data_IF_191679116812
#
_entry.id   IF_191679116812
#
_cell.length_a   1.000
_cell.length_b   1.000
_cell.length_c   1.000
_cell.angle_alpha   90.00
_cell.angle_beta   90.00
_cell.angle_gamma   90.00
#
_symmetry.space_group_name_H-M   'P 1'
#
loop_
_entity.id
_entity.type
_entity.pdbx_description
1 polymer ?
#
# COMPACT_ATOMS: atom_id res chain seq x y z
N UNK A 1 4.37 -19.20 6.34
CA UNK A 1 2.64 -19.22 7.52
C UNK A 1 2.75 -18.74 8.59
N UNK A 2 2.16 -17.55 8.56
CA UNK A 2 2.51 -16.59 10.22
C UNK A 2 1.44 -17.39 11.61
N UNK A 3 2.25 -17.88 12.21
CA UNK A 3 1.61 -18.94 13.66
C UNK A 3 2.04 -17.64 14.52
N UNK A 4 0.60 -17.12 14.47
CA UNK A 4 0.37 -16.88 16.39
C UNK A 4 -0.69 -17.42 16.67
N UNK A 5 -0.63 -18.27 17.89
CA UNK A 5 -1.27 -18.38 19.05
C UNK A 5 -2.20 -19.84 18.37
N UNK A 6 -1.67 -20.40 16.53
CA UNK A 6 -2.05 -21.48 16.24
C UNK A 6 -3.19 -21.50 15.48
N UNK A 7 -3.83 -19.58 15.37
CA UNK A 7 -4.65 -19.53 13.98
C UNK A 7 -3.76 -19.79 12.91
N UNK A 8 -4.92 -20.20 12.00
CA UNK A 8 -4.20 -20.35 10.79
C UNK A 8 -5.67 -19.43 10.27
N UNK A 9 -5.08 -17.97 9.46
CA UNK A 9 -5.60 -17.33 9.17
C UNK A 9 -5.62 -17.74 7.24
N UNK A 10 -7.01 -18.09 6.64
CA UNK A 10 -7.36 -18.17 4.92
C UNK A 10 -6.84 -17.06 4.11
N UNK A 11 -6.94 -16.14 4.58
CA UNK A 11 -6.63 -14.93 4.02
C UNK A 11 -6.08 -13.57 4.63
N UNK A 12 -5.40 -12.66 4.12
CA UNK A 12 -4.96 -11.31 4.84
C UNK A 12 -6.47 -10.86 5.03
N UNK A 13 -7.45 -11.15 4.33
CA UNK A 13 -8.92 -10.17 4.85
C UNK A 13 -9.26 -10.64 6.50
N UNK A 14 -9.10 -11.93 6.91
CA UNK A 14 -9.23 -12.62 7.95
C UNK A 14 -8.39 -12.23 8.80
N UNK A 15 -7.01 -11.98 8.20
CA UNK A 15 -5.71 -11.59 9.67
C UNK A 15 -6.58 -10.18 9.87
N UNK A 16 -6.61 -8.94 9.23
CA UNK A 16 -7.36 -7.62 9.44
C UNK A 16 -8.66 -7.96 10.26
N UNK A 17 -9.40 -8.84 10.23
CA UNK A 17 -10.91 -8.48 10.63
C UNK A 17 -10.17 -9.08 12.17
N UNK A 18 -9.47 -9.76 12.75
CA UNK A 18 -8.78 -10.24 13.61
C UNK A 18 -8.65 -9.32 14.33
N UNK A 19 -7.52 -8.69 13.90
CA UNK A 19 -6.03 -7.51 14.22
C UNK A 19 -7.69 -6.22 14.74
N UNK A 20 -8.21 -5.67 13.69
CA UNK A 20 -9.24 -4.69 13.88
C UNK A 20 -10.46 -5.04 15.40
N UNK A 21 -10.49 -6.33 15.57
CA UNK A 21 -11.67 -7.05 16.58
C UNK A 21 -10.58 -6.37 17.76
N UNK A 22 -9.36 -7.24 17.74
CA UNK A 22 -8.20 -7.02 19.14
C UNK A 22 -7.55 -5.32 19.32
N UNK A 23 -7.71 -4.65 18.29
CA UNK A 23 -7.21 -3.44 18.51
C UNK A 23 -7.95 -2.44 17.54
N UNK A 24 -8.91 -1.66 18.33
CA UNK A 24 -9.84 -1.21 17.92
C UNK A 24 -9.51 0.07 17.29
N UNK A 25 -8.34 0.91 17.99
CA UNK A 25 -7.63 1.66 17.37
C UNK A 25 -7.18 1.91 15.86
N UNK A 26 -6.73 0.29 15.60
CA UNK A 26 -6.35 0.38 13.91
C UNK A 26 -7.00 0.73 13.12
N UNK A 27 -8.46 0.81 13.29
CA UNK A 27 -9.35 1.05 12.52
C UNK A 27 -9.38 2.35 11.89
N UNK A 28 -8.58 3.45 12.01
CA UNK A 28 -8.03 4.73 12.01
C UNK A 28 -7.05 5.28 11.72
N UNK A 29 -6.14 3.74 11.31
CA UNK A 29 -4.61 4.05 11.31
C UNK A 29 -4.25 2.93 11.03
N UNK A 30 -3.64 3.42 9.31
CA UNK A 30 -2.98 1.87 8.85
C UNK A 30 -1.59 1.48 9.41
N UNK A 31 -0.85 2.86 9.54
CA UNK A 31 -0.06 2.57 9.97
C UNK A 31 0.51 1.82 11.23
N UNK A 32 -0.67 1.84 12.23
CA UNK A 32 -0.64 0.80 13.40
C UNK A 32 -0.92 -0.39 13.30
N UNK A 33 -1.69 -0.48 12.13
CA UNK A 33 -2.68 -1.76 11.67
C UNK A 33 -1.04 -2.48 11.21
N UNK A 34 -1.11 -2.21 10.26
CA UNK A 34 0.70 -2.55 9.33
C UNK A 34 1.65 -3.13 11.02
N UNK A 35 1.82 -2.56 12.04
CA UNK A 35 2.84 -2.38 12.76
C UNK A 35 2.07 -3.94 13.49
N UNK A 36 0.89 -3.95 14.44
CA UNK A 36 0.43 -5.19 15.18
C UNK A 36 0.19 -6.26 14.37
N UNK A 37 0.04 -6.04 12.63
CA UNK A 37 0.10 -7.39 11.62
C UNK A 37 1.21 -7.89 11.63
N UNK A 38 2.70 -7.22 11.65
CA UNK A 38 3.81 -7.54 11.58
C UNK A 38 4.05 -8.03 13.04
N UNK A 39 3.88 -7.83 14.52
CA UNK A 39 3.95 -8.04 15.57
C UNK A 39 3.25 -9.73 16.19
N UNK A 40 1.58 -9.53 15.39
CA UNK A 40 1.01 -10.89 16.07
C UNK A 40 0.36 -11.49 14.99
N UNK A 41 0.79 -11.28 13.40
CA UNK A 41 0.30 -12.27 12.22
C UNK A 41 2.24 -13.00 12.40
N UNK A 42 3.15 -12.28 11.92
CA UNK A 42 4.42 -12.26 11.45
C UNK A 42 5.19 -12.97 12.48
N UNK A 43 4.60 -12.73 13.96
CA UNK A 43 5.75 -12.64 14.81
C UNK A 43 6.70 -12.29 15.41
N UNK A 44 7.28 -10.89 14.50
CA UNK A 44 8.64 -10.07 14.68
C UNK A 44 8.11 -9.52 15.89
N UNK A 45 9.31 -10.10 17.13
CA UNK A 45 10.10 -8.86 17.41
C UNK A 45 10.21 -7.59 17.72
N UNK A 46 8.80 -6.71 17.56
CA UNK A 46 8.93 -5.14 17.16
C UNK A 46 9.12 -4.67 18.88
N UNK A 47 9.63 -3.34 19.14
CA UNK A 47 9.81 -2.20 20.12
C UNK A 47 8.34 -2.17 20.37
N UNK A 48 7.90 -2.18 21.69
CA UNK A 48 6.55 -1.30 22.15
C UNK A 48 6.90 0.03 21.95
N UNK A 49 5.67 0.78 21.37
CA UNK A 49 5.39 1.73 20.96
C UNK A 49 4.33 2.28 21.41
N UNK A 50 4.24 3.36 22.07
CA UNK A 50 2.65 4.02 22.62
C UNK A 50 1.78 4.54 21.89
N UNK A 51 0.57 4.57 22.02
CA UNK A 51 -0.34 4.70 20.65
C UNK A 51 -0.53 6.33 20.13
N UNK A 52 -0.36 6.82 21.29
CA UNK A 52 -0.19 8.48 20.73
C UNK A 52 0.67 8.41 19.78
N UNK A 53 2.17 8.29 19.75
CA UNK A 53 2.84 8.21 18.66
C UNK A 53 2.74 7.56 17.57
N UNK A 54 1.99 6.82 17.31
CA UNK A 54 1.45 6.07 15.81
C UNK A 54 0.38 7.19 15.37
N UNK A 55 -0.19 7.97 15.94
CA UNK A 55 -1.44 9.16 16.25
C UNK A 55 -0.45 10.05 15.06
N UNK A 56 0.72 10.42 15.98
CA UNK A 56 2.09 11.24 15.54
C UNK A 56 2.13 11.26 14.11
N UNK A 57 3.03 10.10 14.15
CA UNK A 57 3.39 9.30 12.47
C UNK A 57 2.24 9.65 12.14
N UNK A 58 1.47 9.17 12.02
CA UNK A 58 0.59 8.47 10.95
C UNK A 58 0.66 9.03 9.59
N UNK A 59 0.34 10.14 9.74
CA UNK A 59 0.18 11.44 8.19
C UNK A 59 1.52 11.80 7.64
N UNK A 60 2.72 11.37 8.46
CA UNK A 60 4.00 11.36 7.93
C UNK A 60 4.50 10.20 6.97
N UNK A 61 3.97 8.62 7.48
CA UNK A 61 3.80 7.76 6.61
C UNK A 61 3.36 7.90 5.09
N UNK A 62 2.22 8.90 5.26
CA UNK A 62 2.02 9.13 3.65
C UNK A 62 2.23 9.60 3.13
N UNK A 63 2.97 10.70 3.86
CA UNK A 63 4.43 11.65 2.86
C UNK A 63 5.79 10.86 2.54
N UNK A 64 5.99 10.18 3.15
CA UNK A 64 6.90 9.31 3.36
C UNK A 64 6.70 8.95 1.96
N UNK A 65 4.97 8.31 1.79
CA UNK A 65 5.15 7.18 0.86
C UNK A 65 5.44 7.86 -0.40
N UNK A 66 4.89 9.17 -0.46
CA UNK A 66 4.46 10.08 -1.57
C UNK A 66 6.05 11.02 -2.04
N UNK A 67 6.73 11.22 -1.18
CA UNK A 67 8.06 11.49 -1.03
C UNK A 67 9.16 9.92 -1.55
N UNK A 68 8.90 8.75 -1.57
CA UNK A 68 9.63 7.93 -2.30
C UNK A 68 9.20 7.86 -3.72
N UNK A 69 7.23 8.01 -4.08
CA UNK A 69 7.44 7.88 -5.72
C UNK A 69 7.75 9.25 -6.40
N UNK A 70 7.66 10.06 -5.91
CA UNK A 70 7.91 11.30 -6.51
C UNK A 70 9.95 11.36 -6.67
N UNK A 71 10.46 10.47 -5.93
CA UNK A 71 12.01 10.25 -6.07
C UNK A 71 12.54 9.41 -6.71
N UNK A 72 11.66 8.28 -7.23
CA UNK A 72 11.42 7.30 -8.07
C UNK A 72 10.72 7.67 -9.33
N UNK A 73 9.92 8.93 -9.58
CA UNK A 73 9.57 9.04 -10.83
C UNK A 73 10.83 9.99 -11.69
N UNK A 74 11.93 10.92 -11.13
CA UNK A 74 13.03 11.15 -11.27
C UNK A 74 13.90 10.84 -11.65
N UNK A 75 13.82 8.97 -11.64
CA UNK A 75 14.71 8.32 -11.89
C UNK A 75 15.47 7.64 -10.79
N UNK A 76 15.44 8.44 -9.89
CA UNK A 76 16.40 8.12 -8.87
C UNK A 76 16.20 6.94 -7.53
N UNK A 77 16.72 6.20 -7.34
CA UNK A 77 16.86 4.43 -6.53
C UNK A 77 15.68 3.59 -6.61
N UNK A 78 15.49 3.69 -8.00
CA UNK A 78 14.53 3.04 -8.65
C UNK A 78 14.28 1.24 -8.23
N UNK A 79 13.55 0.71 -7.75
CA UNK A 79 13.11 -0.81 -7.36
C UNK A 79 14.20 -1.48 -8.62
N UNK A 80 15.49 -1.90 -7.41
CA UNK A 80 16.26 -2.87 -8.52
C UNK A 80 15.87 -4.35 -8.11
N UNK A 81 14.40 -4.72 -7.66
CA UNK A 81 13.68 -6.16 -8.56
C UNK A 81 13.24 -6.62 -9.34
N UNK A 82 12.98 -7.31 -10.57
CA UNK A 82 13.51 -7.07 -12.33
C UNK A 82 11.52 -7.26 -11.94
N UNK A 83 11.33 -8.42 -11.08
CA UNK A 83 9.59 -8.64 -11.05
C UNK A 83 8.85 -7.44 -10.23
N UNK A 84 9.64 -6.23 -9.96
CA UNK A 84 8.38 -5.47 -9.55
C UNK A 84 8.40 -4.32 -10.87
N UNK A 85 9.37 -4.31 -11.78
CA UNK A 85 10.02 -3.24 -12.49
C UNK A 85 8.78 -4.27 -13.51
N UNK A 86 8.87 -5.36 -13.59
CA UNK A 86 7.93 -5.95 -14.84
C UNK A 86 6.37 -5.77 -14.40
N UNK A 87 5.87 -6.04 -13.24
CA UNK A 87 5.06 -5.85 -12.91
C UNK A 87 4.40 -3.69 -12.95
N UNK A 88 5.60 -2.80 -12.81
CA UNK A 88 5.33 -1.60 -13.27
C UNK A 88 4.96 -1.31 -14.91
N UNK A 89 6.29 -2.09 -15.59
CA UNK A 89 6.28 -2.08 -16.80
C UNK A 89 4.74 -2.35 -17.51
N UNK A 90 4.42 -3.41 -16.97
CA UNK A 90 2.53 -3.57 -17.35
C UNK A 90 1.59 -2.89 -17.35
N UNK A 91 1.74 -2.20 -16.26
CA UNK A 91 0.29 -1.05 -15.62
C UNK A 91 1.21 0.20 -16.62
N UNK A 92 2.22 0.64 -16.68
CA UNK A 92 2.63 1.85 -17.86
C UNK A 92 1.86 1.38 -18.60
N UNK A 93 2.03 0.12 -20.05
CA UNK A 93 1.52 -0.13 -20.52
C UNK A 93 0.18 0.10 -21.24
N UNK A 94 -0.82 -0.67 -20.26
CA UNK A 94 -2.04 -0.15 -20.02
C UNK A 94 -2.71 0.62 -19.83
N UNK A 95 -2.55 1.61 -19.17
CA UNK A 95 -2.07 3.08 -19.39
C UNK A 95 -1.96 3.80 -20.60
N UNK A 96 -1.49 3.82 -21.13
CA UNK A 96 -0.77 4.49 -22.59
C UNK A 96 -2.14 3.70 -23.17
N UNK A 97 -2.40 2.41 -23.29
CA UNK A 97 -2.86 1.63 -24.01
C UNK A 97 -4.52 2.64 -24.30
N UNK A 98 -5.11 2.43 -22.69
CA UNK A 98 -6.03 3.39 -22.52
C UNK A 98 -6.07 4.55 -23.14
N UNK A 99 -4.77 5.57 -22.92
CA UNK A 99 -5.11 6.67 -23.71
C UNK A 99 -5.23 6.78 -24.74
N UNK A 100 -4.53 6.39 -25.65
CA UNK A 100 -4.65 6.54 -26.91
C UNK A 100 -5.68 5.67 -27.10
N UNK A 101 -6.65 4.94 -26.99
CA UNK A 101 -7.91 4.84 -27.15
C UNK A 101 -9.20 5.86 -26.91
N UNK A 102 -8.74 6.25 -26.26
CA UNK A 102 -9.26 7.89 -25.64
C UNK A 102 -9.23 9.16 -26.34
N UNK A 103 -7.89 9.51 -27.10
CA UNK A 103 -7.29 10.43 -27.71
C UNK A 103 -8.38 10.60 -28.93
N UNK A 104 -8.84 9.71 -29.98
CA UNK A 104 -9.74 10.24 -30.82
C UNK A 104 -11.21 9.89 -30.25
N UNK A 105 -11.42 9.57 -29.23
CA UNK A 105 -13.25 10.15 -28.75
C UNK A 105 -13.31 11.57 -28.82
N UNK A 106 -12.12 11.71 -27.20
CA UNK A 106 -11.35 13.12 -26.84
C UNK A 106 -11.71 14.39 -28.10
N UNK A 107 -11.09 13.98 -29.05
CA UNK A 107 -10.93 14.47 -30.66
C UNK A 107 -12.17 14.88 -31.21
N UNK A 108 -13.46 13.82 -31.38
CA UNK A 108 -14.48 13.89 -32.25
C UNK A 108 -15.32 14.77 -30.75
N UNK A 109 -15.57 14.68 -29.59
CA UNK A 109 -16.61 15.42 -28.76
C UNK A 109 -16.28 17.03 -28.72
N UNK A 110 -15.25 17.32 -29.08
CA UNK A 110 -14.37 19.14 -29.66
C UNK A 110 -14.68 19.25 -31.14
N UNK A 111 -14.99 18.57 -31.76
CA UNK A 111 -15.52 18.67 -33.30
C UNK A 111 -17.03 18.96 -33.39
N UNK A 112 -17.81 18.43 -32.69
CA UNK A 112 -18.82 18.55 -32.58
C UNK A 112 -19.45 19.36 -31.37
N UNK A 113 -19.20 20.04 -30.67
CA UNK A 113 -19.06 21.21 -29.75
C UNK A 113 -19.08 22.60 -30.71
#
# INVERSE_FOLDING_TARGET
MANVGGKKFKSTTEEVEYLLSKYPEAKNNDFYLQWVWLKDIEGLELPDMPWQRFQQLAGKMGSIRRARQKVQSMGKHLPSDEKILQRRKRWRNIRLQERKLLEPLSAKSKANA
#
